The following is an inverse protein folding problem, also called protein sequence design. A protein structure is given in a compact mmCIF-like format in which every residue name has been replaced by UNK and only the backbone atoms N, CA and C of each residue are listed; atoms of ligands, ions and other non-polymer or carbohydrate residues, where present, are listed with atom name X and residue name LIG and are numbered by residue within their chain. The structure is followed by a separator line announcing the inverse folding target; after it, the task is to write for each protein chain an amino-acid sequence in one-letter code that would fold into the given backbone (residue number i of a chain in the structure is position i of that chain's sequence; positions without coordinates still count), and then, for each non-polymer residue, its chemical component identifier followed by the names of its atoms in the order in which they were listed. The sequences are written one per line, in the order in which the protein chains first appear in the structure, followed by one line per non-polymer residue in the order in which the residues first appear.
data_IF_147524155898
#
_entry.id   IF_147524155898
#
_cell.length_a   1.000
_cell.length_b   1.000
_cell.length_c   1.000
_cell.angle_alpha   90.00
_cell.angle_beta   90.00
_cell.angle_gamma   90.00
#
_symmetry.space_group_name_H-M   'P 1'
#
loop_
_entity.id
_entity.type
_entity.pdbx_description
1 polymer ?
#
# COMPACT_ATOMS: atom_id res chain seq x y z
N UNK A 1 -17.71 8.62 -18.78
CA UNK A 1 -16.18 9.19 -18.75
C UNK A 1 -15.73 9.70 -17.41
N UNK A 2 -16.45 9.77 -16.54
CA UNK A 2 -16.11 9.92 -15.44
C UNK A 2 -15.13 8.70 -14.22
N UNK A 3 -15.91 7.27 -14.34
CA UNK A 3 -15.31 6.45 -14.02
C UNK A 3 -14.22 5.92 -14.63
N UNK A 4 -13.82 5.93 -15.44
CA UNK A 4 -12.50 5.69 -16.41
C UNK A 4 -11.23 6.87 -15.83
N UNK A 5 -11.53 8.12 -15.31
CA UNK A 5 -10.97 9.10 -15.17
C UNK A 5 -10.64 8.63 -13.77
N UNK A 6 -11.64 8.11 -13.18
CA UNK A 6 -11.49 7.75 -11.25
C UNK A 6 -10.53 6.65 -10.84
N UNK A 7 -10.68 5.75 -12.04
CA UNK A 7 -9.83 4.05 -11.92
C UNK A 7 -8.37 5.22 -12.33
N UNK A 8 -8.04 5.70 -13.44
CA UNK A 8 -6.44 6.53 -13.54
C UNK A 8 -6.19 7.25 -12.17
N UNK A 9 -7.00 7.86 -12.00
CA UNK A 9 -6.31 8.45 -10.92
C UNK A 9 -5.90 7.92 -9.49
N UNK A 10 -7.03 6.80 -9.19
CA UNK A 10 -6.61 5.77 -8.10
C UNK A 10 -5.53 5.18 -8.31
N UNK A 11 -4.83 4.74 -9.72
CA UNK A 11 -4.14 3.64 -9.90
C UNK A 11 -2.40 4.83 -10.15
N UNK A 12 -3.12 5.77 -10.61
CA UNK A 12 -1.33 6.97 -10.78
C UNK A 12 -1.32 6.99 -9.64
N UNK A 13 -2.36 7.62 -8.58
CA UNK A 13 -2.00 7.84 -7.05
C UNK A 13 -1.33 6.88 -6.54
N UNK A 14 -1.48 5.26 -6.17
CA UNK A 14 -1.16 4.75 -6.06
C UNK A 14 0.56 4.02 -6.61
N UNK A 15 0.48 4.34 -7.55
CA UNK A 15 1.90 4.00 -8.39
C UNK A 15 2.85 5.44 -7.76
N UNK A 16 2.44 6.21 -7.53
CA UNK A 16 3.15 7.58 -7.47
C UNK A 16 3.56 7.44 -5.80
N UNK A 17 2.72 7.03 -4.79
CA UNK A 17 2.67 6.77 -3.66
C UNK A 17 4.21 5.70 -3.52
N UNK A 18 3.88 4.63 -3.85
CA UNK A 18 4.56 3.54 -3.89
C UNK A 18 6.42 4.42 -4.37
N UNK A 19 6.47 4.90 -5.22
CA UNK A 19 7.50 5.39 -6.06
C UNK A 19 8.12 5.99 -4.70
N UNK A 20 7.48 7.00 -4.11
CA UNK A 20 8.04 7.59 -2.66
C UNK A 20 8.34 6.70 -1.54
N UNK A 21 7.34 5.77 -1.27
CA UNK A 21 7.69 4.63 -0.62
C UNK A 21 9.02 4.07 -0.24
N UNK A 22 9.04 3.89 -2.03
CA UNK A 22 10.51 2.50 -2.24
C UNK A 22 11.65 3.92 -2.04
N UNK A 23 11.52 5.55 -2.28
CA UNK A 23 12.70 6.04 -2.37
C UNK A 23 13.12 6.33 -0.70
N UNK A 24 11.84 6.57 0.08
CA UNK A 24 11.96 6.45 1.37
C UNK A 24 12.80 5.50 2.17
N UNK A 25 12.08 4.15 1.94
CA UNK A 25 12.96 2.93 2.08
C UNK A 25 14.05 3.09 2.11
N UNK A 26 14.81 3.21 0.47
CA UNK A 26 16.64 3.40 0.02
C UNK A 26 16.77 4.32 1.14
N UNK A 27 16.46 5.48 1.39
CA UNK A 27 16.93 6.43 1.76
C UNK A 27 17.57 5.93 3.52
N UNK A 28 16.33 5.75 3.60
CA UNK A 28 16.07 4.71 5.24
C UNK A 28 17.23 3.76 5.49
N UNK A 29 17.78 3.02 4.23
CA UNK A 29 18.28 1.99 4.80
C UNK A 29 19.93 2.56 4.51
N UNK A 30 20.23 3.47 3.32
CA UNK A 30 21.52 3.76 3.58
C UNK A 30 21.87 4.63 4.72
N UNK A 31 20.68 5.76 5.48
CA UNK A 31 21.00 6.01 6.30
C UNK A 31 21.47 5.65 7.60
N UNK A 32 20.99 4.20 7.79
CA UNK A 32 21.02 3.27 9.27
C UNK A 32 22.00 2.81 8.53
N UNK A 33 22.57 2.64 7.77
CA UNK A 33 23.58 1.22 7.19
C UNK A 33 24.87 2.45 7.75
N UNK A 34 24.99 3.69 7.50
CA UNK A 34 25.96 4.69 7.35
C UNK A 34 26.59 5.19 8.85
N UNK A 35 25.08 4.82 9.88
CA UNK A 35 25.15 5.08 10.92
C UNK A 35 25.49 3.56 11.94
N UNK A 36 25.05 2.58 11.58
CA UNK A 36 25.57 1.38 11.82
C UNK A 36 27.16 0.49 11.66
N UNK A 37 27.48 1.46 10.96
CA UNK A 37 28.72 0.81 10.10
C UNK A 37 29.85 0.26 11.02
N UNK A 38 30.14 0.76 12.97
CA UNK A 38 30.90 0.22 13.90
C UNK A 38 30.16 -0.60 14.67
N UNK A 39 28.60 -1.11 14.63
CA UNK A 39 28.11 -1.72 15.23
C UNK A 39 28.57 -3.38 14.91
N UNK A 40 28.56 -4.34 16.16
CA UNK A 40 28.19 -5.75 15.54
C UNK A 40 27.48 -6.31 14.66
N UNK A 41 27.69 -7.17 13.67
CA UNK A 41 27.09 -7.61 12.47
C UNK A 41 25.64 -7.59 12.85
N UNK A 42 25.06 -8.51 13.94
CA UNK A 42 23.88 -8.81 14.41
C UNK A 42 23.26 -7.20 14.48
N UNK A 43 23.49 -6.28 15.47
CA UNK A 43 23.16 -5.22 15.57
C UNK A 43 23.00 -4.22 14.18
N UNK A 44 23.72 -4.28 13.55
CA UNK A 44 23.52 -3.23 11.96
C UNK A 44 22.53 -4.42 11.13
N UNK A 45 22.31 -5.77 11.20
CA UNK A 45 21.56 -5.95 10.36
C UNK A 45 20.21 -6.24 10.85
N UNK A 46 20.08 -6.07 12.46
CA UNK A 46 18.62 -5.79 13.29
C UNK A 46 18.27 -4.15 12.57
N UNK A 47 19.12 -3.21 12.74
CA UNK A 47 18.78 -1.65 12.50
C UNK A 47 18.43 -1.62 10.89
N UNK A 48 18.98 -2.22 10.07
CA UNK A 48 18.94 -2.40 8.81
C UNK A 48 17.44 -2.87 8.40
N UNK A 49 17.25 -3.86 8.67
CA UNK A 49 15.65 -4.48 8.77
C UNK A 49 14.57 -3.77 8.94
N UNK A 50 14.88 -2.95 10.40
CA UNK A 50 13.93 -2.59 11.17
C UNK A 50 13.56 -1.17 9.97
N UNK A 51 14.77 -0.41 9.58
CA UNK A 51 14.90 0.82 8.20
C UNK A 51 14.21 0.41 7.04
N UNK A 52 14.46 -0.96 7.02
CA UNK A 52 13.47 -1.48 5.38
C UNK A 52 12.65 -1.74 5.74
N UNK A 53 11.73 -2.18 6.84
CA UNK A 53 10.50 -3.10 7.10
C UNK A 53 9.06 -1.77 7.54
N UNK A 54 9.89 -0.81 8.21
CA UNK A 54 8.56 0.49 8.49
C UNK A 54 8.18 1.41 7.69
N UNK A 55 9.10 1.56 6.48
CA UNK A 55 8.85 2.58 5.60
C UNK A 55 7.75 1.69 4.82
N UNK A 56 8.16 0.37 4.36
CA UNK A 56 7.28 -0.35 4.00
C UNK A 56 5.85 -0.41 4.12
N UNK A 57 5.69 -0.59 5.42
CA UNK A 57 4.14 -1.15 6.79
C UNK A 57 3.35 0.37 6.28
N UNK A 58 4.08 1.49 6.55
CA UNK A 58 3.57 2.89 6.85
C UNK A 58 2.99 2.69 5.31
N UNK A 59 3.56 3.18 4.49
CA UNK A 59 3.53 2.99 3.00
C UNK A 59 2.64 2.08 2.44
N UNK A 60 2.46 0.67 2.72
CA UNK A 60 1.26 0.11 2.54
C UNK A 60 -0.19 0.62 3.44
N UNK A 61 -0.13 1.39 4.40
CA UNK A 61 -1.47 1.56 5.15
C UNK A 61 -1.62 2.67 4.66
N UNK A 62 -1.05 3.57 4.38
CA UNK A 62 -1.27 5.01 3.17
C UNK A 62 -1.56 4.55 2.01
N UNK A 63 -1.42 3.45 1.34
CA UNK A 63 -2.04 3.24 0.01
C UNK A 63 -3.77 2.34 0.37
N UNK A 64 -3.79 1.59 1.68
CA UNK A 64 -4.88 1.29 1.92
C UNK A 64 -5.74 2.31 2.11
N UNK A 65 -5.20 3.83 3.22
CA UNK A 65 -6.24 4.55 3.66
C UNK A 65 -6.55 5.64 2.08
N UNK A 66 -5.73 5.57 1.24
CA UNK A 66 -5.88 5.93 -0.21
C UNK A 66 -7.56 5.31 -0.96
N UNK A 67 -7.14 4.36 -1.25
CA UNK A 67 -8.11 3.42 -1.82
C UNK A 67 -9.48 3.48 -0.82
N UNK A 68 -9.52 3.36 0.48
CA UNK A 68 -10.63 3.39 0.95
C UNK A 68 -11.56 4.86 1.07
N UNK A 69 -10.57 6.13 1.34
CA UNK A 69 -11.52 7.34 1.13
C UNK A 69 -11.57 7.53 -0.43
N UNK A 70 -10.90 6.57 -1.87
CA UNK A 70 -11.52 6.39 -3.13
C UNK A 70 -12.74 5.92 -3.21
N UNK A 71 -12.77 5.11 -2.51
CA UNK A 71 -14.57 4.17 -2.44
C UNK A 71 -15.51 4.59 -1.70
N UNK A 72 -15.00 5.67 -1.14
CA UNK A 72 -16.07 6.72 -0.28
C UNK A 72 -16.62 7.77 -1.33
N UNK A 73 -15.68 8.12 -1.47
CA UNK A 73 -15.67 9.35 -3.07
C UNK A 73 -16.47 8.93 -3.74
N UNK A 74 -16.82 8.14 -4.62
CA UNK A 74 -17.23 6.97 -5.27
C UNK A 74 -18.72 6.55 -5.14
N UNK A 75 -18.98 6.84 -4.02
CA UNK A 75 -20.17 6.52 -3.07
C UNK A 75 -20.06 4.85 -3.13
N UNK A 76 -19.35 4.24 -3.15
CA UNK A 76 -19.04 2.79 -3.59
C UNK A 76 -19.57 1.98 -1.93
N UNK A 77 -19.09 2.76 -0.53
CA UNK A 77 -18.97 2.39 0.54
C UNK A 77 -19.62 3.51 1.36
N UNK A 78 -20.61 3.92 2.76
CA UNK A 78 -21.03 4.39 2.81
C UNK A 78 -20.18 5.24 4.28
N UNK A 79 -19.05 4.34 4.69
CA UNK A 79 -18.42 4.67 5.73
C UNK A 79 -17.20 4.34 5.62
N UNK A 80 -16.41 5.44 6.37
CA UNK A 80 -14.75 5.57 5.97
C UNK A 80 -13.81 3.97 6.64
N UNK A 81 -14.39 3.58 7.83
CA UNK A 81 -14.54 2.47 8.36
C UNK A 81 -14.42 1.26 7.99
N UNK A 82 -15.57 0.99 6.96
CA UNK A 82 -15.68 -0.23 6.34
C UNK A 82 -14.90 -0.20 4.80
N UNK A 83 -15.08 0.80 4.49
CA UNK A 83 -14.28 1.36 2.88
C UNK A 83 -12.22 0.94 3.50
N UNK A 84 -11.89 1.41 4.83
CA UNK A 84 -11.11 1.13 5.00
C UNK A 84 -10.93 -1.02 5.23
N UNK A 85 -11.80 -1.13 6.21
CA UNK A 85 -11.39 -2.36 6.37
C UNK A 85 -11.68 -3.60 4.94
N UNK A 86 -12.05 -3.36 4.31
CA UNK A 86 -12.46 -3.98 2.54
C UNK A 86 -11.27 -3.30 2.02
N UNK A 87 -10.73 -2.19 1.85
CA UNK A 87 -9.38 -2.03 1.19
C UNK A 87 -8.33 -3.19 1.92
N UNK A 88 -7.98 -2.95 3.11
CA UNK A 88 -7.18 -3.65 3.93
C UNK A 88 -7.04 -5.27 4.14
N UNK A 89 -8.52 -5.79 3.85
CA UNK A 89 -8.39 -7.26 3.28
C UNK A 89 -8.52 -7.59 1.82
N UNK A 90 -8.68 -6.70 1.16
CA UNK A 90 -8.29 -6.47 -0.66
C UNK A 90 -7.15 -6.87 -0.74
N UNK A 91 -6.22 -5.71 -0.15
CA UNK A 91 -4.87 -5.56 -0.57
C UNK A 91 -3.93 -6.63 0.45
N UNK A 92 -4.28 -6.99 1.48
CA UNK A 92 -3.55 -8.43 1.73
C UNK A 92 -4.11 -9.61 1.30
N UNK A 93 -5.06 -9.29 0.07
CA UNK A 93 -5.67 -10.41 -0.78
C UNK A 93 -6.18 -11.67 0.18
N UNK A 94 -6.75 -11.33 1.36
CA UNK A 94 -7.48 -12.09 2.17
C UNK A 94 -8.95 -12.45 1.46
N UNK A 95 -9.56 -11.57 1.36
CA UNK A 95 -10.89 -11.73 0.71
C UNK A 95 -11.88 -12.15 1.32
N UNK A 96 -12.31 -11.97 2.66
CA UNK A 96 -13.19 -12.85 3.45
C UNK A 96 -14.71 -12.96 2.87
N UNK A 97 -15.09 -11.81 2.15
CA UNK A 97 -16.27 -11.85 1.36
C UNK A 97 -17.30 -11.09 2.23
N UNK A 98 -17.01 -10.70 3.41
CA UNK A 98 -18.52 -9.83 4.64
C UNK A 98 -18.49 -7.99 3.96
N UNK A 99 -17.73 -8.16 3.44
CA UNK A 99 -17.75 -6.46 2.55
C UNK A 99 -17.72 -6.79 0.95
N UNK A 100 -18.80 -6.51 0.30
CA UNK A 100 -18.74 -6.99 -0.79
C UNK A 100 -19.26 -5.72 -1.66
N UNK A 101 -18.83 -5.26 -2.84
CA UNK A 101 -18.99 -4.35 -3.41
C UNK A 101 -19.75 -4.32 -4.97
N UNK A 102 -20.93 -3.44 -4.92
CA UNK A 102 -21.93 -3.66 -5.97
C UNK A 102 -21.35 -3.82 -7.26
N UNK A 103 -22.60 -4.49 -8.00
CA UNK A 103 -21.73 -5.17 -9.54
C UNK A 103 -21.36 -3.69 -10.36
N UNK A 104 -21.54 -2.87 -10.02
CA UNK A 104 -21.22 -1.27 -10.41
C UNK A 104 -19.76 -1.20 -10.10
N UNK A 105 -19.21 -1.09 -8.77
CA UNK A 105 -17.81 -1.32 -8.44
C UNK A 105 -16.75 -2.23 -8.20
N UNK A 106 -17.79 -3.60 -8.57
CA UNK A 106 -16.63 -4.71 -8.22
C UNK A 106 -15.12 -4.59 -8.87
N UNK A 107 -14.98 -3.74 -10.23
CA UNK A 107 -13.66 -3.58 -10.60
C UNK A 107 -12.88 -2.98 -9.95
N UNK A 108 -12.96 -2.31 -9.08
CA UNK A 108 -12.09 -0.96 -8.09
C UNK A 108 -11.50 -1.97 -7.27
N UNK A 109 -12.50 -3.57 -6.83
CA UNK A 109 -11.92 -4.02 -6.18
C UNK A 109 -10.61 -4.85 -6.19
N UNK A 110 -11.22 -5.69 -7.37
CA UNK A 110 -10.14 -6.37 -8.74
C UNK A 110 -9.02 -5.38 -8.61
N UNK A 111 -9.00 -3.82 -8.64
CA UNK A 111 -7.64 -3.10 -9.27
C UNK A 111 -6.88 -2.81 -7.91
N UNK A 112 -7.44 -2.66 -6.93
CA UNK A 112 -7.02 -2.69 -5.26
C UNK A 112 -6.29 -4.04 -5.30
N UNK A 113 -6.80 -5.01 -5.28
CA UNK A 113 -5.96 -6.46 -4.82
C UNK A 113 -4.59 -6.41 -5.82
N UNK A 114 -4.89 -6.09 -7.16
CA UNK A 114 -3.72 -6.63 -8.08
C UNK A 114 -2.42 -5.22 -7.40
N UNK A 115 -3.30 -4.32 -6.72
CA UNK A 115 -1.90 -2.78 -6.67
C UNK A 115 -1.68 -3.54 -5.01
N UNK A 116 -2.26 -3.73 -4.35
CA UNK A 116 -1.54 -4.74 -3.14
C UNK A 116 -0.35 -5.85 -3.87
N UNK A 117 -1.17 -6.84 -4.60
CA UNK A 117 0.17 -7.95 -4.82
C UNK A 117 0.82 -7.41 -5.29
N UNK A 118 1.44 -6.27 -6.67
CA UNK A 118 2.68 -5.76 -7.20
C UNK A 118 2.94 -4.84 -5.88
N UNK A 119 2.71 -4.47 -5.25
CA UNK A 119 3.25 -3.71 -3.90
C UNK A 119 4.14 -4.87 -3.35
N UNK A 120 3.65 -6.30 -2.74
CA UNK A 120 4.65 -7.24 -2.44
C UNK A 120 5.13 -8.19 -3.10
N UNK A 121 5.21 -8.15 -4.64
CA UNK A 121 6.25 -8.74 -5.47
C UNK A 121 7.51 -8.08 -5.68
N UNK A 122 7.43 -6.86 -5.38
CA UNK A 122 8.78 -5.45 -5.79
C UNK A 122 9.91 -6.06 -5.24
N UNK A 123 10.39 -7.13 -4.50
CA UNK A 123 11.69 -7.45 -3.98
C UNK A 123 12.69 -7.21 -5.45
N UNK A 124 13.89 -6.86 -5.17
CA UNK A 124 14.82 -6.85 -5.94
C UNK A 124 15.61 -7.64 -5.86
N UNK A 125 16.02 -8.83 -6.60
CA UNK A 125 17.20 -9.86 -6.24
C UNK A 125 17.87 -9.66 -6.22
#
# INVERSE_FOLDING_TARGET
MGRFAAILLAVSGTVALQVVAQAVLLTSVRFVDQRTRRATELRRTFWISLGAVMPLFFGHFAQVGLWAGFLVLLGALQTYGDAFYFSLVTFATLGYGDIVLSPGYRIFGALAATCGSLCSAGRPR
#
